data_IF_826359722956
#
_entry.id   IF_826359722956
#
_cell.length_a   1.000
_cell.length_b   1.000
_cell.length_c   1.000
_cell.angle_alpha   90.00
_cell.angle_beta   90.00
_cell.angle_gamma   90.00
#
_symmetry.space_group_name_H-M   'P 1'
#
loop_
_entity.id
_entity.type
_entity.pdbx_description
1 polymer ?
#
# COMPACT_ATOMS: atom_id res chain seq x y z
N UNK A 1 -17.95 14.57 23.13
CA UNK A 1 -17.49 14.64 21.74
C UNK A 1 -15.86 14.71 21.39
N UNK A 2 -15.27 13.77 22.63
CA UNK A 2 -13.58 13.69 21.86
C UNK A 2 -13.02 13.19 21.18
N UNK A 3 -12.91 14.87 20.37
CA UNK A 3 -12.85 13.80 18.78
C UNK A 3 -10.53 13.32 19.56
N UNK A 4 -10.70 12.62 18.37
CA UNK A 4 -9.49 11.72 19.05
C UNK A 4 -8.34 12.83 17.76
N UNK A 5 -7.62 13.23 17.85
CA UNK A 5 -6.76 13.67 17.12
C UNK A 5 -5.80 12.94 16.81
N UNK A 6 -5.69 12.45 15.83
CA UNK A 6 -4.74 11.30 15.63
C UNK A 6 -3.33 12.05 14.81
N UNK A 7 -1.65 11.65 15.63
CA UNK A 7 -1.26 12.29 15.58
C UNK A 7 -0.21 12.65 13.91
N UNK A 8 -1.61 13.83 13.07
CA UNK A 8 -1.20 14.20 12.04
C UNK A 8 0.01 13.88 11.25
N UNK A 9 0.81 14.28 11.69
CA UNK A 9 2.48 14.54 10.80
C UNK A 9 2.45 12.57 9.80
N UNK A 10 2.65 11.88 11.44
CA UNK A 10 3.09 10.21 11.34
C UNK A 10 1.80 9.20 10.54
N UNK A 11 0.17 9.62 10.80
CA UNK A 11 -0.87 8.87 9.85
C UNK A 11 -0.41 9.25 8.41
N UNK A 12 -0.01 10.99 8.09
CA UNK A 12 0.08 11.31 6.76
C UNK A 12 1.34 10.88 5.95
N UNK A 13 2.24 10.46 6.79
CA UNK A 13 3.64 9.76 6.02
C UNK A 13 3.15 8.64 5.60
N UNK A 14 2.84 7.52 6.16
CA UNK A 14 1.96 6.41 6.08
C UNK A 14 1.11 6.23 4.91
N UNK A 15 0.29 7.14 4.87
CA UNK A 15 -1.08 7.13 4.36
C UNK A 15 -0.74 7.42 3.10
N UNK A 16 -0.13 8.70 2.38
CA UNK A 16 0.77 9.04 1.25
C UNK A 16 1.90 7.87 0.46
N UNK A 17 2.66 7.05 1.56
CA UNK A 17 3.14 5.66 1.50
C UNK A 17 2.08 4.81 0.89
N UNK A 18 1.00 4.34 1.42
CA UNK A 18 -0.12 3.60 1.07
C UNK A 18 -0.83 3.54 0.07
N UNK A 19 -1.16 4.94 -0.25
CA UNK A 19 -1.90 5.46 -1.10
C UNK A 19 -1.16 4.93 -2.48
N UNK A 20 0.58 5.62 -2.60
CA UNK A 20 1.40 4.99 -3.55
C UNK A 20 1.33 3.38 -4.07
N UNK A 21 1.76 2.66 -2.73
CA UNK A 21 1.40 1.53 -2.94
C UNK A 21 0.23 0.54 -3.79
N UNK A 22 -0.67 1.09 -2.95
CA UNK A 22 -2.40 1.16 -3.56
C UNK A 22 -2.96 1.26 -5.09
N UNK A 23 -2.62 2.29 -5.24
CA UNK A 23 -2.48 2.55 -6.36
C UNK A 23 -1.70 2.14 -7.56
N UNK A 24 -0.47 1.67 -7.87
CA UNK A 24 0.50 0.73 -8.00
C UNK A 24 -0.45 -0.73 -8.40
N UNK A 25 -0.83 -1.17 -6.82
CA UNK A 25 -1.20 -2.83 -7.07
C UNK A 25 -2.45 -2.79 -8.23
N UNK A 26 -3.56 -1.50 -7.78
CA UNK A 26 -4.36 -1.42 -8.74
C UNK A 26 -4.27 -1.36 -10.03
N UNK A 27 -3.19 -0.96 -10.83
CA UNK A 27 -2.92 -0.42 -12.19
C UNK A 27 -1.76 -1.34 -12.79
N UNK A 28 -0.59 -2.03 -11.99
CA UNK A 28 0.15 -2.75 -12.32
C UNK A 28 -0.43 -4.21 -12.72
N UNK A 29 0.08 -4.71 -14.27
CA UNK A 29 -0.74 -5.62 -14.69
C UNK A 29 -0.19 -7.19 -14.20
N UNK A 30 0.83 -7.32 -13.29
CA UNK A 30 1.51 -8.33 -12.64
C UNK A 30 0.69 -7.89 -11.16
N UNK A 31 0.34 -7.28 -10.79
CA UNK A 31 -0.03 -7.13 -9.46
C UNK A 31 -1.68 -7.93 -9.69
N UNK A 32 -2.40 -6.95 -10.48
CA UNK A 32 -3.59 -7.37 -11.28
C UNK A 32 -3.97 -8.52 -12.01
N UNK A 33 -3.01 -9.15 -11.75
CA UNK A 33 -3.26 -10.52 -12.82
C UNK A 33 -4.21 -11.63 -12.30
N UNK A 34 -4.75 -12.31 -12.71
CA UNK A 34 -6.09 -13.32 -12.83
C UNK A 34 -5.84 -14.27 -13.67
N UNK A 35 -6.13 -15.70 -13.54
CA UNK A 35 -5.99 -16.68 -14.06
C UNK A 35 -7.64 -16.41 -14.80
N UNK A 36 -7.60 -17.66 -15.57
CA UNK A 36 -8.78 -17.78 -16.30
C UNK A 36 -10.27 -18.20 -15.91
N UNK A 37 -10.35 -17.95 -15.15
CA UNK A 37 -11.67 -18.18 -14.12
C UNK A 37 -11.97 -16.84 -13.25
N UNK A 38 -10.58 -15.70 -13.69
CA UNK A 38 -10.84 -14.04 -13.08
C UNK A 38 -10.14 -14.29 -11.44
N UNK A 39 -9.46 -15.61 -10.85
CA UNK A 39 -9.04 -15.56 -9.57
C UNK A 39 -8.12 -14.53 -9.40
N UNK A 40 -7.55 -13.73 -8.64
CA UNK A 40 -6.36 -13.19 -8.55
C UNK A 40 -5.43 -13.96 -8.34
N UNK A 41 -4.03 -13.82 -9.13
CA UNK A 41 -3.04 -14.57 -9.17
C UNK A 41 -1.89 -13.94 -7.73
N UNK A 42 -2.37 -13.44 -6.88
CA UNK A 42 -1.58 -12.58 -5.97
C UNK A 42 0.02 -13.07 -6.18
N UNK A 43 0.40 -12.39 -7.44
CA UNK A 43 1.82 -11.75 -8.08
C UNK A 43 2.26 -10.86 -7.28
N UNK A 44 3.21 -10.42 -6.53
CA UNK A 44 3.75 -9.49 -6.11
C UNK A 44 5.33 -8.69 -7.13
N UNK A 45 5.03 -7.54 -7.74
CA UNK A 45 6.16 -7.12 -8.76
C UNK A 45 7.24 -6.68 -7.60
N UNK A 46 8.39 -6.57 -8.54
CA UNK A 46 9.61 -5.90 -7.34
C UNK A 46 9.16 -4.49 -6.92
N UNK A 47 8.12 -3.56 -7.85
CA UNK A 47 8.22 -2.17 -7.33
C UNK A 47 7.16 -2.54 -6.22
N UNK A 48 5.93 -3.59 -6.05
CA UNK A 48 4.77 -3.48 -5.31
C UNK A 48 5.89 -3.89 -3.73
N UNK A 49 7.31 -4.73 -4.02
CA UNK A 49 7.44 -4.93 -2.93
C UNK A 49 8.28 -3.89 -2.09
N UNK A 50 9.02 -3.00 -3.36
CA UNK A 50 9.72 -2.04 -2.71
C UNK A 50 8.85 -0.36 -1.76
N UNK A 51 7.38 -0.67 -2.32
CA UNK A 51 6.39 0.07 -2.02
C UNK A 51 5.69 -0.10 -1.07
N UNK A 52 5.74 -1.46 -0.66
CA UNK A 52 5.67 -2.01 0.87
C UNK A 52 6.13 -2.10 1.49
N UNK A 53 7.49 -2.10 1.56
CA UNK A 53 8.94 -1.56 2.33
C UNK A 53 8.64 -0.47 2.63
N UNK A 54 8.43 0.43 1.81
CA UNK A 54 8.17 1.90 1.89
C UNK A 54 7.08 2.53 3.19
N UNK A 55 6.10 1.67 2.85
CA UNK A 55 4.56 1.79 4.25
C UNK A 55 5.24 1.27 5.13
N UNK A 56 5.75 -0.33 4.98
CA UNK A 56 6.11 -0.60 6.73
C UNK A 56 6.92 0.42 7.41
N UNK A 57 8.11 0.73 7.10
CA UNK A 57 8.84 1.92 7.60
C UNK A 57 8.48 2.95 8.02
N UNK A 58 7.60 3.37 7.47
CA UNK A 58 6.94 4.79 7.42
C UNK A 58 5.55 4.31 8.48
N UNK A 59 5.18 3.37 8.89
CA UNK A 59 4.10 3.13 9.82
C UNK A 59 4.95 2.43 10.81
N UNK A 60 6.31 2.60 11.22
CA UNK A 60 7.26 1.94 12.11
C UNK A 60 8.23 3.17 12.52
N UNK A 61 8.45 4.55 11.99
CA UNK A 61 8.90 5.54 12.63
C UNK A 61 8.23 6.21 13.20
N UNK A 62 6.81 5.55 13.65
CA UNK A 62 5.37 6.73 13.62
C UNK A 62 5.50 6.24 15.43
#
# INVERSE_FOLDING_TARGET
MSGREYPSSVDASWAAAFERMAGHCMTCPTCTATDDRAANLRLTCPEAVRLSRECRDARRGA
#
